data_IF_883344433970
#
_entry.id   IF_883344433970
#
_cell.length_a   1.000
_cell.length_b   1.000
_cell.length_c   1.000
_cell.angle_alpha   90.00
_cell.angle_beta   90.00
_cell.angle_gamma   90.00
#
_symmetry.space_group_name_H-M   'P 1'
#
loop_
_entity.id
_entity.type
_entity.pdbx_description
1 polymer ?
#
# COMPACT_ATOMS: atom_id res chain seq x y z
N UNK A 1 10.26 -14.69 -9.01
CA UNK A 1 10.83 -14.90 -7.66
C UNK A 1 11.60 -13.74 -7.45
N UNK A 2 11.62 -13.32 -6.12
CA UNK A 2 12.18 -11.60 -5.77
C UNK A 2 11.36 -11.17 -4.39
N UNK A 3 11.68 -9.81 -4.10
CA UNK A 3 10.81 -8.79 -3.36
C UNK A 3 9.53 -9.23 -3.58
N UNK A 4 8.62 -9.25 -5.08
CA UNK A 4 7.67 -9.45 -5.60
C UNK A 4 6.79 -10.64 -4.13
N UNK A 5 7.74 -11.64 -4.35
CA UNK A 5 7.24 -12.59 -3.27
C UNK A 5 6.88 -12.24 -1.76
N UNK A 6 7.47 -11.01 -1.30
CA UNK A 6 7.00 -10.64 0.04
C UNK A 6 6.01 -9.86 0.38
N UNK A 7 5.71 -9.11 -0.72
CA UNK A 7 5.29 -8.29 -1.53
C UNK A 7 4.55 -7.96 -2.43
N UNK A 8 3.34 -7.74 -2.75
CA UNK A 8 2.76 -7.21 -3.61
C UNK A 8 3.29 -5.72 -4.80
N UNK A 9 3.36 -4.94 -3.68
CA UNK A 9 3.50 -3.94 -4.44
C UNK A 9 4.76 -2.96 -3.95
N UNK A 10 5.94 -3.94 -3.76
CA UNK A 10 7.52 -3.51 -2.94
C UNK A 10 8.01 -1.86 -3.29
N UNK A 11 7.69 -1.85 -4.93
CA UNK A 11 8.06 -0.40 -4.99
C UNK A 11 7.23 0.78 -4.73
N UNK A 12 5.91 0.59 -4.04
CA UNK A 12 5.44 1.62 -3.76
C UNK A 12 5.55 1.36 -2.00
N UNK A 13 6.15 0.90 -1.69
CA UNK A 13 6.52 0.50 -0.08
C UNK A 13 7.71 1.27 -0.30
N UNK A 14 8.61 1.05 -1.21
CA UNK A 14 10.12 1.47 -0.91
C UNK A 14 9.63 2.94 -1.49
N UNK A 15 8.89 3.39 -1.90
CA UNK A 15 8.81 5.15 -2.38
C UNK A 15 7.76 5.12 -0.96
N UNK A 16 6.78 4.89 -0.17
CA UNK A 16 6.08 5.28 0.67
C UNK A 16 7.61 5.19 1.88
N UNK A 17 8.39 4.39 2.30
CA UNK A 17 9.35 4.13 3.27
C UNK A 17 10.00 5.24 2.90
N UNK A 18 10.87 5.08 1.67
CA UNK A 18 12.26 6.66 1.53
C UNK A 18 11.38 8.27 2.08
N UNK A 19 10.06 8.74 1.77
CA UNK A 19 9.33 9.51 2.13
C UNK A 19 9.43 9.64 3.40
N UNK A 20 9.46 8.89 4.45
CA UNK A 20 9.30 8.60 5.70
C UNK A 20 10.60 8.56 6.65
N UNK A 21 11.83 8.16 5.49
CA UNK A 21 13.08 8.24 5.77
C UNK A 21 13.42 9.53 5.89
N UNK A 22 13.28 10.30 4.37
CA UNK A 22 13.54 11.15 4.67
C UNK A 22 12.99 12.31 5.46
N UNK A 23 11.77 12.45 6.01
CA UNK A 23 10.43 13.27 6.89
C UNK A 23 11.95 12.88 8.27
N UNK A 24 12.35 11.90 8.64
CA UNK A 24 12.92 11.24 10.36
C UNK A 24 13.88 11.95 10.12
N UNK A 25 15.07 11.99 8.70
CA UNK A 25 16.31 12.40 8.87
C UNK A 25 16.05 14.05 9.03
N UNK A 26 15.29 14.62 8.14
CA UNK A 26 15.09 15.89 8.70
C UNK A 26 14.46 16.41 10.02
N UNK A 27 14.16 15.66 10.61
CA UNK A 27 13.42 15.99 11.87
C UNK A 27 14.84 15.79 12.48
N UNK A 28 15.65 14.65 12.82
CA UNK A 28 16.66 14.49 13.53
C UNK A 28 18.03 15.74 13.36
N UNK A 29 17.69 16.46 11.98
CA UNK A 29 18.65 17.52 11.89
C UNK A 29 18.20 19.07 12.21
N UNK A 30 16.86 19.28 12.69
CA UNK A 30 16.43 20.48 13.21
C UNK A 30 16.26 19.84 14.84
N UNK A 31 16.91 19.06 15.35
CA UNK A 31 17.00 19.07 16.73
C UNK A 31 17.99 20.11 17.23
N UNK A 32 19.22 20.20 16.48
CA UNK A 32 19.87 21.57 16.69
C UNK A 32 19.76 23.04 17.09
N UNK A 33 18.16 22.82 15.84
CA UNK A 33 18.01 24.62 15.73
C UNK A 33 16.71 24.98 16.20
N UNK A 34 16.38 24.08 17.23
CA UNK A 34 14.60 24.25 17.85
C UNK A 34 13.75 24.27 16.99
N UNK A 35 13.80 23.53 15.81
CA UNK A 35 12.90 23.41 14.65
C UNK A 35 11.75 23.08 15.12
N UNK A 36 11.96 21.56 16.52
CA UNK A 36 10.44 21.26 16.47
C UNK A 36 9.58 22.21 17.17
N UNK A 37 10.10 23.48 17.65
CA UNK A 37 9.32 24.24 18.31
C UNK A 37 8.24 25.17 17.69
N UNK A 38 9.11 25.29 16.15
CA UNK A 38 8.60 25.99 14.79
C UNK A 38 7.03 24.89 14.48
N UNK A 39 6.28 25.54 14.89
CA UNK A 39 4.72 24.81 14.19
C UNK A 39 4.91 24.45 12.49
N UNK A 40 5.58 25.96 12.08
CA UNK A 40 5.67 25.60 10.39
C UNK A 40 6.42 23.76 10.10
N UNK A 41 7.43 23.60 11.10
CA UNK A 41 8.24 22.47 10.46
C UNK A 41 7.33 21.16 10.36
N UNK A 42 6.43 21.30 11.39
CA UNK A 42 5.60 20.12 11.07
C UNK A 42 4.32 20.31 9.83
N UNK A 43 4.57 20.88 9.47
CA UNK A 43 4.25 21.49 8.12
C UNK A 43 4.18 20.43 7.09
N UNK A 44 5.89 20.02 6.88
CA UNK A 44 6.72 18.85 6.24
C UNK A 44 6.02 17.60 6.31
N UNK A 45 5.70 17.36 7.30
CA UNK A 45 4.66 15.58 7.40
C UNK A 45 3.94 15.80 6.54
N UNK A 46 3.28 16.28 5.58
CA UNK A 46 2.26 16.62 4.64
C UNK A 46 2.84 16.08 3.58
N UNK A 47 4.15 16.15 2.87
CA UNK A 47 4.51 15.29 1.98
C UNK A 47 4.59 14.18 2.85
N UNK A 48 5.18 13.06 3.20
CA UNK A 48 4.92 11.18 3.15
C UNK A 48 4.10 11.02 3.34
N UNK A 49 2.66 11.95 4.21
CA UNK A 49 1.23 11.52 4.09
C UNK A 49 0.68 11.85 2.32
N UNK A 50 0.82 12.50 2.10
CA UNK A 50 0.69 12.82 0.38
C UNK A 50 1.10 11.92 -0.37
N UNK A 51 2.08 11.52 -0.40
CA UNK A 51 2.74 10.29 -1.11
C UNK A 51 2.06 8.77 -1.09
N UNK A 52 1.94 9.10 0.77
CA UNK A 52 1.13 7.65 0.65
C UNK A 52 -0.77 7.32 0.44
N UNK A 53 -1.46 8.74 0.61
CA UNK A 53 -2.44 8.73 -0.10
C UNK A 53 -2.48 8.71 -1.53
N UNK A 54 -1.54 8.89 -2.71
CA UNK A 54 -1.91 8.79 -3.54
C UNK A 54 -1.67 7.33 -3.90
N UNK A 55 -0.14 6.71 -3.06
CA UNK A 55 -0.59 5.77 -3.52
C UNK A 55 -1.15 4.04 -3.47
N UNK A 56 -1.72 4.54 -2.01
CA UNK A 56 -2.87 3.82 -1.50
C UNK A 56 -4.66 4.01 -1.91
N UNK A 57 -4.59 5.08 -2.20
CA UNK A 57 -6.20 5.57 -2.45
C UNK A 57 -6.50 5.96 -3.83
N UNK A 58 -5.42 6.44 -4.70
CA UNK A 58 -6.07 7.27 -6.07
C UNK A 58 -6.09 6.14 -7.13
N UNK A 59 -7.34 6.52 -7.33
CA UNK A 59 -7.98 5.48 -8.27
C UNK A 59 -7.36 5.12 -9.81
N UNK A 60 -6.50 6.32 -10.04
CA UNK A 60 -5.44 5.89 -11.41
C UNK A 60 -4.12 5.51 -11.02
N UNK A 61 -3.55 5.45 -10.52
CA UNK A 61 -2.15 5.04 -9.89
C UNK A 61 -1.70 4.55 -8.47
N UNK A 62 -2.70 4.20 -7.79
CA UNK A 62 -2.54 3.46 -6.56
C UNK A 62 -2.60 2.01 -6.43
N UNK A 63 -2.76 1.31 -5.37
CA UNK A 63 -3.03 -0.17 -5.11
C UNK A 63 -4.46 -0.20 -5.58
N UNK A 64 -5.17 0.68 -5.33
CA UNK A 64 -6.74 0.52 -5.65
C UNK A 64 -6.75 0.04 -7.07
N UNK A 65 -6.64 0.44 -7.65
CA UNK A 65 -6.25 0.36 -9.05
C UNK A 65 -5.94 -1.18 -10.11
N UNK A 66 -4.65 -0.81 -8.95
CA UNK A 66 -3.56 -2.18 -9.17
C UNK A 66 -4.34 -4.00 -9.01
N UNK A 67 -4.64 -3.24 -7.80
CA UNK A 67 -5.56 -4.68 -7.18
C UNK A 67 -6.94 -4.77 -7.61
N UNK A 68 -7.86 -3.86 -8.38
CA UNK A 68 -9.19 -3.37 -8.49
C UNK A 68 -9.35 -4.22 -10.54
N UNK A 69 -9.55 -3.25 -11.12
CA UNK A 69 -9.53 -4.27 -12.59
C UNK A 69 -8.14 -4.82 -13.68
N UNK A 70 -7.23 -3.62 -12.84
CA UNK A 70 -5.58 -4.71 -13.66
C UNK A 70 -6.01 -5.86 -13.39
N UNK A 71 -6.15 -6.60 -12.18
CA UNK A 71 -6.28 -7.78 -11.44
C UNK A 71 -6.95 -8.89 -12.61
N UNK A 72 -7.91 -8.51 -13.81
CA UNK A 72 -8.20 -9.24 -14.14
C UNK A 72 -7.84 -10.42 -15.32
N UNK A 73 -7.23 -9.38 -15.31
CA UNK A 73 -5.90 -10.36 -16.34
C UNK A 73 -4.83 -11.15 -15.62
N UNK A 74 -4.94 -11.33 -14.64
CA UNK A 74 -4.41 -12.34 -13.88
C UNK A 74 -5.53 -13.50 -14.04
N UNK A 75 -6.44 -13.27 -13.17
CA UNK A 75 -7.51 -14.30 -12.48
C UNK A 75 -8.08 -14.72 -13.73
N UNK A 76 -8.12 -14.04 -15.42
CA UNK A 76 -8.42 -14.71 -16.37
C UNK A 76 -7.19 -16.09 -16.91
N UNK A 77 -6.13 -15.81 -16.54
CA UNK A 77 -4.93 -16.78 -17.08
C UNK A 77 -4.67 -17.84 -16.16
N UNK A 78 -4.62 -17.17 -15.01
CA UNK A 78 -4.53 -18.29 -13.79
C UNK A 78 -5.10 -18.19 -12.71
N UNK A 79 -6.36 -18.20 -12.46
CA UNK A 79 -6.92 -18.03 -11.24
C UNK A 79 -6.25 -18.55 -10.17
N UNK A 80 -6.36 -20.09 -10.09
CA UNK A 80 -5.83 -20.67 -8.64
C UNK A 80 -4.50 -20.74 -8.27
N UNK A 81 -3.47 -20.02 -8.96
CA UNK A 81 -1.70 -19.90 -8.37
C UNK A 81 -1.90 -18.20 -8.06
N UNK A 82 -2.57 -17.54 -8.81
CA UNK A 82 -2.81 -15.85 -8.56
C UNK A 82 -3.32 -15.73 -7.00
N UNK A 83 -4.94 -16.98 -6.84
CA UNK A 83 -5.55 -16.25 -5.78
C UNK A 83 -4.34 -17.25 -4.74
N UNK A 84 -3.54 -18.51 -4.82
CA UNK A 84 -2.60 -18.34 -3.72
C UNK A 84 -1.33 -17.42 -3.68
N UNK A 85 -1.02 -16.97 -4.72
CA UNK A 85 0.07 -16.24 -3.98
C UNK A 85 -0.60 -15.18 -3.64
N UNK A 86 -1.69 -14.15 -3.80
CA UNK A 86 -2.06 -13.80 -3.11
C UNK A 86 -2.68 -13.84 -1.37
N UNK A 87 -2.76 -15.03 -1.23
CA UNK A 87 -3.39 -15.74 0.23
C UNK A 87 -1.31 -15.40 1.30
N UNK A 88 -0.42 -15.33 0.15
CA UNK A 88 0.98 -15.96 0.87
C UNK A 88 1.62 -14.81 0.63
N UNK A 89 0.74 -13.39 -0.06
CA UNK A 89 2.01 -12.09 -0.44
C UNK A 89 1.04 -10.94 0.05
N UNK A 90 1.66 -10.39 1.21
CA UNK A 90 1.67 -8.85 1.67
C UNK A 90 1.39 -8.04 0.66
N UNK A 91 0.63 -7.26 0.81
CA UNK A 91 0.10 -6.17 -0.13
C UNK A 91 1.37 -5.05 -0.42
N UNK A 92 2.12 -4.71 0.86
CA UNK A 92 2.36 -3.82 0.55
C UNK A 92 4.03 -3.78 1.51
N UNK A 93 3.60 -4.02 2.42
CA UNK A 93 4.82 -4.26 3.63
C UNK A 93 5.46 -5.79 3.23
N UNK A 94 6.59 -6.07 2.93
CA UNK A 94 7.55 -6.88 2.88
C UNK A 94 7.53 -7.94 4.31
N UNK A 95 6.99 -9.08 4.06
CA UNK A 95 6.74 -9.83 5.09
C UNK A 95 6.48 -11.64 4.77
N UNK A 96 7.31 -12.14 5.19
CA UNK A 96 7.21 -14.16 5.56
C UNK A 96 6.66 -14.54 6.45
N UNK A 97 5.57 -15.37 5.80
CA UNK A 97 4.66 -16.42 6.66
C UNK A 97 3.28 -15.75 6.69
N UNK A 98 3.04 -14.31 5.60
CA UNK A 98 1.56 -13.78 5.77
C UNK A 98 0.66 -14.80 5.55
N UNK A 99 0.37 -15.94 4.91
CA UNK A 99 -0.35 -17.28 4.88
C UNK A 99 -1.27 -17.55 6.08
N UNK A 100 -0.26 -17.36 7.21
CA UNK A 100 -0.64 -17.70 8.95
C UNK A 100 -1.50 -16.92 9.60
N UNK A 101 -1.06 -15.22 9.11
CA UNK A 101 -2.21 -13.83 9.40
C UNK A 101 -3.38 -13.97 9.68
N UNK A 102 -4.54 -13.91 10.24
CA UNK A 102 -5.72 -14.20 10.43
C UNK A 102 -6.27 -12.54 9.20
N UNK A 103 -7.08 -12.65 8.27
CA UNK A 103 -7.97 -11.77 7.60
C UNK A 103 -7.81 -10.37 8.32
N UNK A 104 -8.46 -10.51 9.56
CA UNK A 104 -8.49 -9.31 10.13
C UNK A 104 -7.58 -8.50 10.45
N UNK A 105 -6.52 -9.16 10.58
CA UNK A 105 -4.81 -8.70 10.90
C UNK A 105 -4.62 -7.92 9.84
N UNK A 106 -4.44 -8.57 9.08
CA UNK A 106 -4.30 -7.92 7.17
C UNK A 106 -5.06 -6.80 7.24
N UNK A 107 -6.12 -6.90 7.05
CA UNK A 107 -6.87 -5.79 6.79
C UNK A 107 -6.61 -4.47 7.68
N UNK A 108 -6.66 -4.32 9.13
CA UNK A 108 -6.55 -3.90 10.44
C UNK A 108 -5.20 -3.16 10.26
N UNK A 109 -4.31 -4.07 9.84
CA UNK A 109 -2.40 -3.68 10.40
C UNK A 109 -1.20 -3.58 8.75
N UNK A 110 -2.13 -4.41 7.69
CA UNK A 110 -1.01 -4.80 6.78
C UNK A 110 -1.85 -3.83 5.36
N UNK A 111 -2.64 -3.13 5.77
CA UNK A 111 -3.64 -2.43 4.39
C UNK A 111 -4.37 -3.41 3.14
N UNK A 112 -4.37 -4.44 3.99
CA UNK A 112 -5.77 -5.57 3.36
C UNK A 112 -6.56 -5.08 3.01
N UNK A 113 -7.03 -3.96 2.61
CA UNK A 113 -8.35 -3.56 2.61
C UNK A 113 -9.64 -4.27 1.88
N UNK A 114 -10.95 -4.66 1.85
CA UNK A 114 -11.91 -5.07 1.26
C UNK A 114 -11.56 -4.30 -0.34
N UNK A 115 -11.61 -3.26 -0.39
CA UNK A 115 -11.37 -2.57 -1.62
C UNK A 115 -10.59 -2.66 -2.70
N UNK A 116 -9.35 -3.84 -2.03
CA UNK A 116 -9.01 -3.99 -3.06
C UNK A 116 -8.54 -5.73 -3.57
N UNK A 117 -9.81 -5.98 -3.17
CA UNK A 117 -10.56 -7.58 -3.96
C UNK A 117 -11.07 -7.60 -5.29
N UNK A 118 -10.46 -8.56 -5.71
CA UNK A 118 -11.29 -8.68 -6.97
C UNK A 118 -12.24 -9.41 -6.86
N UNK A 119 -13.48 -9.40 -7.61
CA UNK A 119 -14.88 -10.38 -7.63
C UNK A 119 -14.56 -10.43 -9.14
N UNK A 120 -14.40 -11.55 -9.60
CA UNK A 120 -15.44 -12.22 -10.57
C UNK A 120 -16.48 -12.14 -10.97
N UNK A 121 -17.34 -11.29 -11.49
CA UNK A 121 -18.74 -11.25 -11.70
C UNK A 121 -19.51 -9.94 -11.60
N UNK A 122 -18.49 -9.22 -10.97
CA UNK A 122 -18.81 -7.66 -10.59
C UNK A 122 -19.05 -6.39 -11.62
N UNK A 123 -19.74 -6.77 -12.55
CA UNK A 123 -19.59 -5.11 -13.67
C UNK A 123 -20.32 -4.32 -12.82
N UNK A 124 -19.26 -2.94 -12.81
CA UNK A 124 -19.61 -1.67 -12.89
C UNK A 124 -20.86 -1.24 -11.85
N UNK A 125 -21.25 -1.02 -11.09
CA UNK A 125 -22.43 -0.53 -10.45
C UNK A 125 -21.60 0.45 -9.27
N UNK A 126 -20.79 1.93 -9.67
CA UNK A 126 -21.23 2.83 -8.75
C UNK A 126 -22.54 3.58 -9.00
N UNK A 127 -23.23 3.26 -7.84
CA UNK A 127 -24.36 3.86 -7.97
C UNK A 127 -23.46 5.61 -7.74
N UNK A 128 -24.04 6.47 -8.42
CA UNK A 128 -24.09 8.03 -8.24
C UNK A 128 -25.15 7.71 -7.69
N UNK A 129 -25.49 8.39 -6.41
CA UNK A 129 -26.50 9.27 -5.97
C UNK A 129 -25.71 10.57 -5.71
#
# INVERSE_FOLDING_TARGET
VGVWSLSRHPNYFGEIFQWWCAFALAYNSSEAASGYMDPLWWACILSPLFTMHILLNIGATGISNAEGKNLKRYYEKCPEEYAEYRKNTSILIPMVGYRHIPLSVKRALLFEFERYEYRPGGGSEVKKD
#
